data_IF_147382708865
#
_entry.id   IF_147382708865
#
_cell.length_a   1.000
_cell.length_b   1.000
_cell.length_c   1.000
_cell.angle_alpha   90.00
_cell.angle_beta   90.00
_cell.angle_gamma   90.00
#
_symmetry.space_group_name_H-M   'P 1'
#
loop_
_entity.id
_entity.type
_entity.pdbx_description
1 polymer ?
#
# COMPACT_ATOMS: atom_id res chain seq x y z
N UNK A 1 -4.99 -26.29 3.23
CA UNK A 1 -3.95 -25.25 2.50
C UNK A 1 -2.82 -24.77 3.10
N UNK A 2 -1.90 -25.00 2.59
CA UNK A 2 -0.35 -24.32 3.02
C UNK A 2 -0.51 -22.56 3.11
N UNK A 3 0.30 -22.13 4.83
CA UNK A 3 0.38 -21.11 5.52
C UNK A 3 1.37 -20.26 3.89
N UNK A 4 2.07 -20.68 3.09
CA UNK A 4 2.43 -19.73 2.03
C UNK A 4 1.13 -19.83 0.86
N UNK A 5 0.39 -20.75 0.83
CA UNK A 5 -0.35 -19.94 -0.41
C UNK A 5 -1.61 -19.28 -0.21
N UNK A 6 -1.57 -19.31 1.34
CA UNK A 6 -2.59 -18.60 2.14
C UNK A 6 -2.51 -16.71 2.15
N UNK A 7 -0.94 -16.83 2.48
CA UNK A 7 -0.30 -15.60 2.66
C UNK A 7 0.00 -15.03 0.99
N UNK A 8 0.29 -15.73 -0.31
CA UNK A 8 0.14 -15.60 -1.10
C UNK A 8 -1.22 -15.07 -1.56
N UNK A 9 -1.92 -15.35 -1.80
CA UNK A 9 -3.72 -14.41 -1.77
C UNK A 9 -3.87 -13.46 -0.61
N UNK A 10 -3.47 -13.11 0.20
CA UNK A 10 -3.96 -12.26 1.55
C UNK A 10 -2.52 -10.96 0.63
N UNK A 11 -1.29 -11.24 0.22
CA UNK A 11 -0.72 -10.54 -0.22
C UNK A 11 -1.04 -9.86 -1.52
N UNK A 12 -1.95 -10.69 -2.70
CA UNK A 12 -2.45 -10.33 -3.32
C UNK A 12 -3.75 -9.40 -3.33
N UNK A 13 -5.08 -9.71 -2.18
CA UNK A 13 -5.66 -9.12 -1.87
C UNK A 13 -5.36 -7.70 -1.54
N UNK A 14 -4.69 -7.57 -0.68
CA UNK A 14 -4.00 -6.59 -0.18
C UNK A 14 -3.32 -5.54 -0.76
N UNK A 15 -2.33 -6.18 -2.40
CA UNK A 15 -2.33 -5.61 -3.37
C UNK A 15 -2.93 -4.99 -4.09
N UNK A 16 -4.11 -5.62 -4.76
CA UNK A 16 -5.11 -4.46 -4.97
C UNK A 16 -6.16 -3.44 -4.33
N UNK A 17 -5.82 -4.13 -3.05
CA UNK A 17 -6.54 -2.84 -2.43
C UNK A 17 -5.24 -1.39 -2.39
N UNK A 18 -4.10 -1.36 -2.23
CA UNK A 18 -3.31 -0.58 -2.53
C UNK A 18 -3.29 0.07 -3.41
N UNK A 19 -3.62 -0.96 -4.44
CA UNK A 19 -3.79 -0.28 -6.12
C UNK A 19 -5.21 0.59 -5.74
N UNK A 20 -6.12 0.00 -6.09
CA UNK A 20 -7.33 0.88 -5.63
C UNK A 20 -7.22 2.02 -4.93
N UNK A 21 -6.41 1.98 -3.39
CA UNK A 21 -6.85 3.61 -2.86
C UNK A 21 -5.75 4.16 -3.45
N UNK A 22 -4.78 3.82 -4.04
CA UNK A 22 -3.94 5.08 -4.51
C UNK A 22 -4.53 5.28 -5.23
N UNK A 23 -5.42 4.97 -6.33
CA UNK A 23 -6.24 5.44 -8.43
C UNK A 23 -7.48 5.83 -7.29
N UNK A 24 -8.21 5.81 -6.27
CA UNK A 24 -9.23 6.26 -5.68
C UNK A 24 -9.28 7.82 -5.09
N UNK A 25 -7.78 7.68 -4.23
CA UNK A 25 -7.97 9.24 -3.16
C UNK A 25 -7.43 10.33 -4.15
N UNK A 26 -7.19 9.84 -5.01
CA UNK A 26 -6.91 11.35 -6.12
C UNK A 26 -7.66 11.62 -7.29
N UNK A 27 -8.72 10.83 -7.27
CA UNK A 27 -10.37 11.50 -7.63
C UNK A 27 -10.40 13.00 -7.30
N UNK A 28 -10.99 13.33 -7.98
CA UNK A 28 -11.44 14.86 -7.57
C UNK A 28 -13.20 14.51 -6.90
N UNK A 29 -13.79 15.73 -6.27
CA UNK A 29 -14.81 15.48 -5.49
C UNK A 29 -15.19 14.46 -4.69
N UNK A 30 -13.91 13.59 -4.36
CA UNK A 30 -14.12 12.72 -3.07
C UNK A 30 -14.80 13.59 -1.72
N UNK A 31 -15.20 12.75 -0.60
CA UNK A 31 -15.33 12.81 0.48
C UNK A 31 -13.95 12.64 0.97
N UNK A 32 -13.36 14.00 1.37
CA UNK A 32 -11.94 13.33 2.62
C UNK A 32 -11.83 12.82 3.76
N UNK A 33 -13.53 12.84 4.67
CA UNK A 33 -13.52 12.24 5.61
C UNK A 33 -13.91 11.06 5.80
N UNK A 34 -14.49 10.13 4.43
CA UNK A 34 -15.02 8.95 4.06
C UNK A 34 -13.73 8.39 3.82
N UNK A 35 -12.86 8.77 2.73
CA UNK A 35 -12.41 8.09 1.97
C UNK A 35 -10.68 7.23 2.79
N UNK A 36 -10.33 6.40 2.31
CA UNK A 36 -8.96 5.92 2.92
C UNK A 36 -7.90 6.43 1.83
N UNK A 37 -6.90 6.30 2.63
CA UNK A 37 -5.19 7.48 2.73
C UNK A 37 -4.83 8.09 3.63
N UNK A 38 -4.41 8.94 3.70
CA UNK A 38 -3.20 9.72 4.78
C UNK A 38 -4.00 10.38 5.22
N UNK A 39 -4.39 9.91 6.36
CA UNK A 39 -5.61 10.90 7.31
C UNK A 39 -4.70 11.51 8.61
N UNK A 40 -4.29 12.91 8.12
CA UNK A 40 -3.67 13.39 9.30
C UNK A 40 -3.93 14.72 9.30
N UNK A 41 -4.28 15.75 10.27
CA UNK A 41 -4.61 17.17 10.48
C UNK A 41 -4.56 17.73 9.30
N UNK A 42 -3.39 18.05 8.68
CA UNK A 42 -2.86 18.46 7.72
C UNK A 42 -3.31 17.88 6.03
N UNK A 43 -3.74 16.99 6.03
CA UNK A 43 -4.37 16.29 5.09
C UNK A 43 -5.58 16.38 4.82
N UNK A 44 -6.40 16.51 5.71
CA UNK A 44 -7.68 16.40 6.24
C UNK A 44 -8.25 17.95 5.98
N UNK A 45 -7.73 19.07 5.93
CA UNK A 45 -8.12 20.25 6.07
C UNK A 45 -8.83 20.98 4.47
N UNK A 46 -7.97 20.41 3.91
CA UNK A 46 -9.24 20.83 2.17
C UNK A 46 -8.88 19.86 1.02
N UNK A 47 -9.78 19.72 0.22
CA UNK A 47 -9.85 18.95 -0.87
C UNK A 47 -8.09 19.11 -1.69
N UNK A 48 -7.79 20.61 -1.68
CA UNK A 48 -6.55 20.49 -2.40
C UNK A 48 -5.07 20.23 -1.77
N UNK A 49 -5.18 19.68 -0.28
CA UNK A 49 -4.43 19.49 0.25
C UNK A 49 -4.27 18.44 0.57
N UNK A 50 -5.55 17.06 0.23
CA UNK A 50 -5.45 16.14 0.08
C UNK A 50 -5.24 15.69 -0.86
N UNK A 51 -5.43 16.22 -1.88
CA UNK A 51 -5.12 15.71 -3.79
C UNK A 51 -3.67 15.93 -3.50
N UNK A 52 -3.22 17.45 -3.15
CA UNK A 52 -1.58 17.20 -3.31
C UNK A 52 -0.69 16.44 -2.30
N UNK A 53 -1.13 15.81 -1.30
CA UNK A 53 -0.75 14.45 -0.34
C UNK A 53 -0.65 13.06 -1.50
N UNK A 54 -1.91 12.97 -1.90
CA UNK A 54 -2.74 11.97 -2.36
C UNK A 54 -1.88 11.92 -3.81
N UNK A 55 -1.75 12.47 -4.34
CA UNK A 55 -0.67 12.64 -5.86
C UNK A 55 0.62 12.64 -5.30
N UNK A 56 1.32 13.17 -4.25
CA UNK A 56 2.42 12.84 -4.36
C UNK A 56 3.15 11.50 -4.08
N UNK A 57 2.07 10.68 -2.95
CA UNK A 57 2.34 9.67 -2.47
C UNK A 57 1.68 8.06 -3.17
N UNK A 58 1.15 8.60 -4.52
CA UNK A 58 0.60 7.82 -5.62
C UNK A 58 1.75 6.57 -6.24
N UNK A 59 2.80 7.25 -6.40
CA UNK A 59 3.99 6.59 -6.78
C UNK A 59 4.35 5.22 -5.66
N UNK A 60 4.26 5.42 -4.29
CA UNK A 60 4.48 4.82 -3.43
C UNK A 60 3.76 3.25 -3.11
N UNK A 61 1.78 3.73 -3.40
CA UNK A 61 1.26 2.92 -3.06
C UNK A 61 1.29 2.06 -4.69
N UNK A 62 1.74 2.92 -5.91
CA UNK A 62 1.89 1.26 -7.11
C UNK A 62 3.08 0.44 -6.60
N UNK A 63 4.50 1.72 -6.00
CA UNK A 63 5.20 0.30 -5.78
C UNK A 63 5.40 -0.60 -5.19
N UNK A 64 4.16 -0.38 -3.89
CA UNK A 64 3.86 -1.07 -2.58
C UNK A 64 2.61 -2.20 -3.66
N UNK A 65 1.92 -1.96 -4.24
CA UNK A 65 1.12 -2.99 -5.10
C UNK A 65 2.03 -3.94 -5.54
N UNK A 66 2.82 -3.17 -6.50
CA UNK A 66 3.49 -4.19 -7.69
C UNK A 66 4.62 -5.19 -6.42
N UNK A 67 5.16 -4.71 -5.68
CA UNK A 67 5.82 -5.50 -4.94
C UNK A 67 5.22 -7.10 -3.75
N UNK A 68 3.76 -6.22 -3.22
CA UNK A 68 3.30 -7.35 -2.85
C UNK A 68 2.82 -8.39 -3.82
N UNK A 69 2.24 -7.80 -5.59
CA UNK A 69 2.13 -8.74 -6.09
C UNK A 69 3.08 -10.23 -6.32
N UNK A 70 4.36 -9.46 -6.93
CA UNK A 70 5.24 -10.25 -6.49
C UNK A 70 5.42 -11.20 -5.96
N UNK A 71 5.21 -10.86 -4.74
CA UNK A 71 5.60 -11.42 -3.43
C UNK A 71 4.16 -12.40 -3.20
N UNK A 72 3.22 -12.02 -3.43
CA UNK A 72 2.15 -13.28 -3.49
C UNK A 72 2.37 -14.46 -4.62
N UNK A 73 2.28 -13.51 -5.54
CA UNK A 73 3.64 -15.01 -6.59
C UNK A 73 4.13 -15.64 -6.21
N UNK A 74 5.03 -15.41 -5.70
CA UNK A 74 6.09 -16.40 -4.93
C UNK A 74 5.82 -17.23 -4.10
N UNK A 75 4.85 -16.81 -3.17
CA UNK A 75 4.50 -17.40 -2.02
C UNK A 75 3.40 -18.36 -2.51
N UNK A 76 2.47 -18.24 -3.13
CA UNK A 76 1.92 -19.50 -4.12
C UNK A 76 2.37 -20.42 -4.62
N UNK A 77 3.51 -19.76 -5.59
CA UNK A 77 4.34 -20.89 -6.41
C UNK A 77 5.10 -21.59 -5.26
N UNK A 78 5.55 -21.11 -4.42
CA UNK A 78 6.60 -21.82 -3.45
C UNK A 78 5.63 -23.24 -3.03
N UNK A 79 4.23 -22.20 -2.52
CA UNK A 79 3.21 -23.18 -1.55
C UNK A 79 2.41 -24.65 -2.73
N UNK A 80 2.48 -24.16 -4.00
CA UNK A 80 2.39 -24.98 -4.75
C UNK A 80 3.58 -26.33 -4.96
N UNK A 81 4.93 -25.91 -4.75
CA UNK A 81 5.64 -26.36 -6.43
C UNK A 81 6.73 -26.93 -4.78
N UNK A 82 6.41 -26.77 -3.46
CA UNK A 82 6.94 -27.21 -2.55
C UNK A 82 6.53 -28.70 -1.96
N UNK A 83 7.60 -29.72 -2.01
CA UNK A 83 7.45 -30.83 -1.04
C UNK A 83 6.71 -30.47 0.43
N UNK A 84 8.03 -30.00 1.10
CA UNK A 84 7.95 -29.30 1.93
C UNK A 84 8.46 -28.05 2.14
N UNK A 85 7.67 -27.17 2.68
CA UNK A 85 8.18 -25.51 2.19
C UNK A 85 8.57 -24.94 2.89
N UNK A 86 8.41 -25.24 4.12
CA UNK A 86 9.28 -24.58 6.22
C UNK A 86 7.58 -23.71 6.08
N UNK A 87 8.46 -23.04 7.43
CA UNK A 87 7.53 -21.69 7.57
C UNK A 87 7.35 -20.77 6.84
N UNK A 88 6.33 -19.78 6.87
CA UNK A 88 6.67 -18.64 5.91
C UNK A 88 6.81 -17.29 6.90
N UNK A 89 6.95 -17.34 7.91
CA UNK A 89 6.72 -16.50 8.79
C UNK A 89 8.10 -15.32 8.63
N UNK A 90 9.08 -15.83 8.61
CA UNK A 90 10.40 -15.13 8.38
C UNK A 90 10.10 -13.84 6.87
N UNK A 91 10.32 -15.08 5.83
CA UNK A 91 9.74 -14.57 4.48
C UNK A 91 8.51 -13.34 4.84
N UNK A 92 7.75 -13.22 5.00
CA UNK A 92 6.33 -12.57 5.26
C UNK A 92 6.35 -11.36 5.97
N UNK A 93 7.42 -11.57 7.04
CA UNK A 93 7.81 -10.36 7.99
C UNK A 93 8.74 -9.29 6.61
N UNK A 94 9.90 -9.73 6.02
CA UNK A 94 10.77 -9.31 5.13
C UNK A 94 9.56 -8.20 4.27
N UNK A 95 8.48 -8.95 3.86
CA UNK A 95 7.88 -8.46 2.89
C UNK A 95 7.37 -7.32 3.52
N UNK A 96 6.19 -7.24 4.38
CA UNK A 96 6.30 -6.67 5.60
C UNK A 96 6.77 -5.03 5.97
N UNK A 97 8.29 -5.81 6.62
CA UNK A 97 8.77 -4.31 6.44
C UNK A 97 9.31 -3.54 5.51
N UNK A 98 9.41 -4.48 4.40
CA UNK A 98 9.69 -3.43 2.96
C UNK A 98 8.76 -2.46 2.56
N UNK A 99 7.69 -2.89 2.71
CA UNK A 99 5.85 -2.48 2.23
C UNK A 99 6.20 -1.35 3.18
N UNK A 100 6.35 -1.52 4.62
CA UNK A 100 6.17 -0.34 5.71
C UNK A 100 6.83 0.72 5.42
N UNK A 101 8.10 0.46 5.17
CA UNK A 101 9.53 1.37 4.44
C UNK A 101 8.72 1.89 3.27
N UNK A 102 8.25 1.58 2.44
CA UNK A 102 7.99 2.28 0.95
C UNK A 102 6.20 3.26 1.56
N UNK A 103 5.78 2.47 2.20
CA UNK A 103 4.01 3.42 2.68
C UNK A 103 4.37 4.42 3.39
N UNK A 104 4.71 4.55 4.13
CA UNK A 104 5.97 5.01 5.29
C UNK A 104 6.53 6.45 4.69
N UNK A 105 7.40 6.12 3.76
CA UNK A 105 8.08 7.10 3.21
C UNK A 105 7.16 8.23 1.73
N UNK A 106 5.98 7.57 1.37
CA UNK A 106 4.90 7.91 0.72
C UNK A 106 3.93 8.75 1.77
N UNK A 107 3.90 8.17 2.89
CA UNK A 107 2.70 8.89 3.68
C UNK A 107 3.57 10.63 4.44
N UNK A 108 5.13 10.26 4.43
CA UNK A 108 5.81 11.46 4.86
C UNK A 108 5.78 12.40 3.67
N UNK A 109 5.91 11.93 2.28
CA UNK A 109 5.95 13.14 1.34
C UNK A 109 4.65 13.06 0.68
N UNK A 110 3.39 12.73 1.20
CA UNK A 110 2.34 13.64 1.35
C UNK A 110 2.01 14.57 2.16
N UNK A 111 2.38 14.48 3.47
CA UNK A 111 2.13 14.76 4.53
C UNK A 111 2.58 16.27 4.04
N UNK A 112 4.41 16.43 4.11
CA UNK A 112 5.32 17.78 3.28
C UNK A 112 4.47 18.40 2.44
N UNK A 113 4.00 17.73 1.05
CA UNK A 113 2.99 18.34 0.02
C UNK A 113 1.91 18.81 0.75
N UNK A 114 1.32 18.16 1.51
CA UNK A 114 -0.39 19.34 2.46
C UNK A 114 0.25 20.64 2.78
N UNK A 115 1.47 20.18 3.64
CA UNK A 115 1.52 21.61 4.42
C UNK A 115 2.40 22.11 3.42
N UNK A 116 2.95 22.08 2.24
CA UNK A 116 3.61 23.32 1.49
C UNK A 116 2.15 24.06 0.29
N UNK A 117 1.16 23.71 0.44
CA UNK A 117 -0.17 23.58 -0.09
C UNK A 117 -0.99 24.92 0.58
N UNK A 118 -0.67 25.43 1.27
CA UNK A 118 -1.27 25.89 2.34
C UNK A 118 -0.94 27.82 1.41
N UNK A 119 -1.96 28.55 1.06
CA UNK A 119 -1.93 30.00 0.54
C UNK A 119 -1.48 30.80 1.71
#
# INVERSE_FOLDING_TARGET
MSEWFVLGLAFGALSAFLAWTGQHAVRRGIDIHSSPGIRVPSTLRSEEAWLAAHRRAQPYFFWSAMWLSLAGIAFVVRGALAGEPGSATGPMFAVLAVMTALLAGGAVAGVRAAGASTP
#
